data_IF_452630345663
#
_entry.id   IF_452630345663
#
_cell.length_a   1.000
_cell.length_b   1.000
_cell.length_c   1.000
_cell.angle_alpha   90.00
_cell.angle_beta   90.00
_cell.angle_gamma   90.00
#
_symmetry.space_group_name_H-M   'P 1'
#
loop_
_entity.id
_entity.type
_entity.pdbx_description
1 polymer ?
#
# COMPACT_ATOMS: atom_id res chain seq x y z
N UNK A 1 8.76 3.91 -15.91
CA UNK A 1 8.51 3.00 -14.96
C UNK A 1 8.51 4.58 -13.67
N UNK A 2 7.65 4.20 -12.80
CA UNK A 2 7.08 4.83 -11.57
C UNK A 2 7.56 4.30 -10.59
N UNK A 3 8.69 5.50 -10.10
CA UNK A 3 9.11 5.20 -8.60
C UNK A 3 8.32 5.31 -7.63
N UNK A 4 8.48 4.75 -6.46
CA UNK A 4 7.75 4.77 -5.19
C UNK A 4 8.40 4.82 -4.18
N UNK A 5 8.78 5.76 -3.18
CA UNK A 5 9.15 5.73 -2.07
C UNK A 5 8.58 5.15 -0.70
N UNK A 6 9.20 3.89 -0.27
CA UNK A 6 8.74 3.19 0.89
C UNK A 6 9.72 3.63 2.06
N UNK A 7 9.10 4.15 3.00
CA UNK A 7 9.89 3.87 4.69
C UNK A 7 9.64 2.76 5.03
N UNK A 8 10.75 2.36 5.63
CA UNK A 8 10.57 1.60 6.73
C UNK A 8 11.22 2.17 8.29
N UNK A 9 9.94 2.23 8.94
CA UNK A 9 10.57 2.19 10.30
C UNK A 9 10.99 1.32 11.42
N UNK A 10 11.70 1.06 12.13
CA UNK A 10 12.06 0.22 13.23
C UNK A 10 11.61 0.80 14.28
N UNK A 11 10.41 -0.20 14.97
CA UNK A 11 10.28 -0.14 15.93
C UNK A 11 9.92 -0.76 17.10
N UNK A 12 10.10 -0.80 18.70
CA UNK A 12 10.35 -1.78 19.80
C UNK A 12 9.60 -2.55 19.44
N UNK A 13 8.59 -2.83 18.48
CA UNK A 13 7.57 -4.03 18.76
C UNK A 13 7.64 -4.31 17.58
N UNK A 14 8.38 -4.06 16.47
CA UNK A 14 8.86 -4.87 14.99
C UNK A 14 9.18 -3.53 14.01
N UNK A 15 9.06 -4.02 13.17
CA UNK A 15 9.48 -3.00 11.85
C UNK A 15 8.00 -2.65 11.10
N UNK A 16 7.82 -1.46 10.53
CA UNK A 16 6.47 -1.24 10.34
C UNK A 16 6.97 -0.44 8.57
N UNK A 17 6.29 -0.80 7.19
CA UNK A 17 6.42 -0.10 6.21
C UNK A 17 5.42 0.85 5.64
N UNK A 18 5.50 1.93 5.16
CA UNK A 18 4.91 2.63 4.33
C UNK A 18 5.36 3.27 3.41
N UNK A 19 4.04 3.35 2.18
CA UNK A 19 4.62 4.24 0.66
C UNK A 19 4.22 5.54 1.00
N UNK A 20 5.36 6.58 0.52
CA UNK A 20 4.88 7.86 0.41
C UNK A 20 3.99 8.14 -0.62
N UNK A 21 3.38 9.16 -0.46
CA UNK A 21 2.61 9.51 -1.85
C UNK A 21 1.44 9.03 -2.38
N UNK A 22 0.90 8.12 -1.36
CA UNK A 22 -0.26 7.33 -2.10
C UNK A 22 -1.43 7.72 -0.94
N UNK A 23 -2.39 8.67 -0.95
CA UNK A 23 -3.40 9.05 -0.13
C UNK A 23 -4.65 7.60 0.12
N UNK A 24 -4.72 6.82 1.56
CA UNK A 24 -4.95 5.98 1.60
C UNK A 24 -4.48 4.71 2.13
N UNK A 25 -2.94 3.98 1.77
CA UNK A 25 -2.52 3.01 1.27
C UNK A 25 -2.18 1.87 2.79
N UNK A 26 -1.83 0.80 2.17
CA UNK A 26 -1.47 -0.16 2.64
C UNK A 26 -0.29 0.10 3.70
N UNK A 27 -0.38 -0.52 4.95
CA UNK A 27 0.77 -0.83 5.87
C UNK A 27 0.97 -1.68 6.13
N UNK A 28 2.43 -2.38 5.54
CA UNK A 28 3.18 -3.89 6.44
C UNK A 28 3.73 -3.57 7.51
N UNK A 29 3.97 -4.96 8.56
CA UNK A 29 4.04 -4.77 9.38
C UNK A 29 5.11 -6.09 9.76
N UNK A 30 6.27 -6.30 10.06
CA UNK A 30 6.75 -7.33 10.43
C UNK A 30 7.86 -7.53 11.85
N UNK A 31 8.14 -8.82 12.16
CA UNK A 31 9.22 -8.84 12.82
C UNK A 31 10.30 -8.19 12.65
N UNK A 32 10.66 -8.78 10.90
CA UNK A 32 11.84 -8.30 10.71
C UNK A 32 11.67 -7.27 9.28
N UNK A 33 12.85 -6.97 8.55
CA UNK A 33 12.96 -5.71 7.83
C UNK A 33 12.26 -6.48 6.61
N UNK A 34 12.88 -7.43 6.00
CA UNK A 34 12.24 -7.90 5.37
C UNK A 34 11.08 -8.74 4.90
N UNK A 35 10.40 -9.08 6.06
CA UNK A 35 9.00 -9.26 6.10
C UNK A 35 7.97 -7.80 5.89
N UNK A 36 7.98 -7.01 6.51
CA UNK A 36 7.88 -5.80 6.55
C UNK A 36 7.64 -5.35 4.82
N UNK A 37 9.03 -5.63 4.02
CA UNK A 37 8.97 -4.97 2.99
C UNK A 37 8.31 -5.98 1.87
N UNK A 38 8.52 -7.37 2.14
CA UNK A 38 7.87 -8.47 1.54
C UNK A 38 6.15 -7.76 1.36
N UNK A 39 5.76 -7.52 2.73
CA UNK A 39 4.22 -7.61 2.68
C UNK A 39 3.95 -6.25 1.97
N UNK A 40 4.27 -5.04 2.12
CA UNK A 40 4.24 -3.84 1.43
C UNK A 40 4.43 -4.14 -0.14
N UNK A 41 5.41 -4.61 -0.94
CA UNK A 41 5.33 -5.27 -1.88
C UNK A 41 4.49 -5.74 -3.07
N UNK A 42 4.00 -6.72 -1.79
CA UNK A 42 2.93 -7.63 -2.40
C UNK A 42 1.36 -6.88 -2.21
N UNK A 43 1.12 -6.02 -1.68
CA UNK A 43 0.38 -5.03 -1.01
C UNK A 43 0.08 -4.01 -1.89
N UNK A 44 1.28 -3.62 -2.17
CA UNK A 44 1.40 -2.53 -3.25
C UNK A 44 0.99 -2.96 -4.75
N UNK A 45 1.67 -3.97 -5.42
CA UNK A 45 0.69 -4.93 -6.29
C UNK A 45 -0.24 -5.28 -6.68
N UNK A 46 -1.13 -5.62 -5.47
CA UNK A 46 -2.55 -5.76 -5.37
C UNK A 46 -3.31 -4.57 -5.56
N UNK A 47 -2.73 -3.31 -4.88
CA UNK A 47 -3.29 -1.84 -4.79
C UNK A 47 -3.55 -1.40 -6.40
N UNK A 48 -2.31 -1.52 -6.82
CA UNK A 48 -2.13 -1.03 -8.44
C UNK A 48 -3.71 -1.15 -9.33
N UNK A 49 -3.51 -3.31 -9.07
CA UNK A 49 -4.39 -3.99 -9.80
C UNK A 49 -5.67 -3.27 -9.52
N UNK A 50 -5.93 -3.13 -8.12
CA UNK A 50 -7.39 -2.79 -8.11
C UNK A 50 -7.58 -1.52 -8.31
N UNK A 51 -6.78 -0.92 -8.47
CA UNK A 51 -7.58 0.84 -8.90
C UNK A 51 -7.52 0.82 -10.34
N UNK A 52 -7.54 -0.45 -11.09
CA UNK A 52 -8.47 -0.17 -12.46
C UNK A 52 -9.68 -0.99 -12.63
N UNK A 53 -10.05 -1.00 -11.17
CA UNK A 53 -11.76 -2.06 -11.77
C UNK A 53 -12.78 -0.88 -11.11
N UNK A 54 -12.59 -0.19 -10.20
CA UNK A 54 -13.53 1.00 -9.41
C UNK A 54 -13.45 1.93 -9.93
N UNK A 55 -12.95 2.73 -11.26
CA UNK A 55 -13.22 3.62 -11.88
C UNK A 55 -14.77 3.61 -12.93
N UNK A 56 -15.61 2.55 -13.24
CA UNK A 56 -16.84 2.55 -13.99
C UNK A 56 -17.95 1.91 -13.29
N UNK A 57 -18.43 2.38 -12.14
CA UNK A 57 -19.64 2.17 -11.99
C UNK A 57 -20.33 2.70 -11.27
N UNK A 58 -19.81 3.91 -10.35
CA UNK A 58 -20.53 5.02 -8.82
C UNK A 58 -20.78 6.41 -9.46
N UNK A 59 -21.45 6.34 -10.60
CA UNK A 59 -22.55 7.62 -11.05
C UNK A 59 -23.28 7.28 -11.95
N UNK A 60 -24.78 7.25 -10.87
CA UNK A 60 -26.15 7.36 -11.14
C UNK A 60 -26.93 6.80 -10.55
N UNK A 61 -27.40 7.49 -9.47
CA UNK A 61 -29.02 7.56 -9.10
C UNK A 61 -28.95 8.61 -7.63
N UNK A 62 -29.29 9.89 -7.84
CA UNK A 62 -29.99 10.13 -7.11
C UNK A 62 -30.55 10.94 -8.13
N UNK A 63 -31.93 10.98 -8.65
CA UNK A 63 -32.85 11.67 -8.68
C UNK A 63 -34.32 10.85 -8.39
#
# INVERSE_FOLDING_TARGET
MKQYKIIVEKHPDGYVAYPLGLKGVVVGQGDTYEEALSDVKSAFRFHIKNNLYTSRHFRRRIL
#
